data_IF_816598612471
#
_entry.id   IF_816598612471
#
_cell.length_a   1.000
_cell.length_b   1.000
_cell.length_c   1.000
_cell.angle_alpha   90.00
_cell.angle_beta   90.00
_cell.angle_gamma   90.00
#
_symmetry.space_group_name_H-M   'P 1'
#
loop_
_entity.id
_entity.type
_entity.pdbx_description
1 polymer ?
#
# COMPACT_ATOMS: atom_id res chain seq x y z
N UNK A 1 -6.47 20.01 29.40
CA UNK A 1 -7.63 20.34 28.31
C UNK A 1 -8.70 20.04 28.32
N UNK A 2 -10.05 21.00 28.63
CA UNK A 2 -11.32 20.66 29.39
C UNK A 2 -12.42 21.08 28.74
N UNK A 3 -12.78 19.87 28.30
CA UNK A 3 -14.19 19.64 26.79
C UNK A 3 -15.34 19.01 27.79
N UNK A 4 -16.23 20.04 27.44
CA UNK A 4 -17.60 19.26 27.76
C UNK A 4 -18.62 18.23 27.28
N UNK A 5 -18.65 17.48 28.28
CA UNK A 5 -19.14 15.99 27.60
C UNK A 5 -20.60 16.12 27.79
N UNK A 6 -21.66 16.31 27.08
CA UNK A 6 -23.03 16.31 26.44
C UNK A 6 -23.57 16.59 25.23
N UNK A 7 -23.33 15.09 24.76
CA UNK A 7 -24.35 15.10 23.20
C UNK A 7 -24.53 13.57 23.71
N UNK A 8 -26.10 12.80 23.59
CA UNK A 8 -26.18 11.62 23.76
C UNK A 8 -26.32 11.09 22.54
N UNK A 9 -25.29 11.45 21.66
CA UNK A 9 -25.63 10.92 19.90
C UNK A 9 -23.62 9.66 20.05
N UNK A 10 -24.14 8.60 19.97
CA UNK A 10 -22.96 7.85 20.28
C UNK A 10 -22.37 8.26 18.55
N UNK A 11 -21.89 9.00 17.82
CA UNK A 11 -21.51 8.71 16.56
C UNK A 11 -20.18 10.08 16.18
N UNK A 12 -19.94 10.44 17.08
CA UNK A 12 -18.96 11.90 16.80
C UNK A 12 -17.28 11.19 17.25
N UNK A 13 -16.96 10.11 16.13
CA UNK A 13 -15.89 9.51 16.94
C UNK A 13 -14.55 10.32 15.74
N UNK A 14 -14.17 11.88 16.11
CA UNK A 14 -13.00 12.40 15.14
C UNK A 14 -12.55 13.17 15.84
N UNK A 15 -11.29 13.55 15.18
CA UNK A 15 -9.77 14.19 15.89
C UNK A 15 -9.72 15.57 16.15
N UNK A 16 -10.57 15.88 16.85
CA UNK A 16 -11.46 17.78 16.32
C UNK A 16 -11.27 18.21 17.99
N UNK A 17 -10.82 17.26 18.98
CA UNK A 17 -10.48 18.33 20.34
C UNK A 17 -10.21 19.73 20.51
N UNK A 18 -10.20 20.21 19.17
CA UNK A 18 -9.21 21.40 18.99
C UNK A 18 -9.60 22.83 18.25
N UNK A 19 -11.13 22.40 18.39
CA UNK A 19 -11.83 23.44 17.85
C UNK A 19 -13.09 24.21 18.57
N UNK A 20 -12.73 24.09 19.86
CA UNK A 20 -14.18 24.99 21.18
C UNK A 20 -13.63 26.01 21.48
N UNK A 21 -11.96 26.12 21.80
CA UNK A 21 -11.59 27.08 22.48
C UNK A 21 -11.55 28.55 21.47
N UNK A 22 -11.19 28.53 20.09
CA UNK A 22 -11.13 30.17 19.53
C UNK A 22 -12.53 29.92 19.27
N UNK A 23 -13.72 29.60 19.15
CA UNK A 23 -15.25 29.94 19.06
C UNK A 23 -15.47 30.91 20.89
N UNK A 24 -15.07 30.42 21.75
CA UNK A 24 -15.72 31.23 22.99
C UNK A 24 -14.99 32.45 23.28
N UNK A 25 -13.53 32.97 22.53
CA UNK A 25 -13.01 34.17 22.47
C UNK A 25 -13.94 35.82 21.98
N UNK A 26 -14.51 35.38 20.87
CA UNK A 26 -15.42 36.06 20.32
C UNK A 26 -16.85 36.52 20.15
N UNK A 27 -17.17 35.49 21.11
CA UNK A 27 -18.64 35.52 21.57
C UNK A 27 -18.42 35.30 23.40
N UNK A 28 -18.56 36.55 24.15
CA UNK A 28 -18.73 36.66 25.63
C UNK A 28 -19.91 35.84 25.84
N UNK A 29 -19.55 34.61 25.82
CA UNK A 29 -20.78 33.18 26.59
C UNK A 29 -19.99 32.79 28.08
N UNK A 30 -21.27 33.54 29.00
CA UNK A 30 -21.26 33.36 30.67
C UNK A 30 -20.90 31.60 30.98
N UNK A 31 -19.99 31.35 31.00
CA UNK A 31 -19.36 29.68 30.65
C UNK A 31 -19.71 29.08 32.69
N UNK A 32 -20.21 30.32 33.30
CA UNK A 32 -20.24 30.19 35.24
C UNK A 32 -21.28 29.22 35.74
N UNK A 33 -22.26 29.15 34.15
CA UNK A 33 -22.97 28.05 34.76
C UNK A 33 -22.66 26.53 34.43
N UNK A 34 -21.46 26.05 33.98
CA UNK A 34 -20.75 24.93 33.74
C UNK A 34 -19.92 24.52 34.64
N UNK A 35 -19.95 23.19 35.00
CA UNK A 35 -19.54 22.10 35.58
C UNK A 35 -18.02 22.16 35.08
N UNK A 36 -16.81 22.71 35.33
CA UNK A 36 -15.60 22.03 34.77
C UNK A 36 -15.70 20.35 34.59
N UNK A 37 -15.34 19.67 33.65
CA UNK A 37 -14.90 18.48 33.43
C UNK A 37 -13.50 18.22 32.77
N UNK A 38 -12.69 18.10 34.49
CA UNK A 38 -11.71 17.23 33.91
C UNK A 38 -10.83 16.38 33.12
N UNK A 39 -11.07 16.60 31.52
CA UNK A 39 -10.35 15.02 31.27
C UNK A 39 -8.73 15.04 31.11
N UNK A 40 -8.72 14.15 31.97
CA UNK A 40 -7.01 13.77 31.78
C UNK A 40 -7.10 12.70 31.18
N UNK A 41 -6.25 13.01 29.79
CA UNK A 41 -6.04 11.63 28.41
C UNK A 41 -4.63 12.22 28.37
N UNK A 42 -3.79 10.79 28.15
CA UNK A 42 -2.30 10.96 28.09
C UNK A 42 -2.35 10.72 26.35
N UNK A 43 -1.88 12.09 26.03
CA UNK A 43 -1.61 12.62 24.63
C UNK A 43 -0.38 11.77 24.41
N UNK A 44 -0.50 11.42 23.26
CA UNK A 44 1.06 11.54 22.44
C UNK A 44 1.71 12.42 22.16
N UNK A 45 2.89 12.34 22.38
CA UNK A 45 4.08 13.61 22.29
C UNK A 45 4.05 14.11 20.82
N UNK A 46 3.99 13.47 19.68
CA UNK A 46 3.12 13.91 18.61
C UNK A 46 2.60 14.96 18.02
N UNK A 47 1.24 14.76 18.96
CA UNK A 47 0.27 15.54 18.88
C UNK A 47 0.40 17.10 19.38
N UNK A 48 1.27 16.95 20.50
CA UNK A 48 1.27 18.42 20.72
C UNK A 48 3.00 19.11 19.81
N UNK A 49 3.44 17.98 19.26
CA UNK A 49 4.43 18.65 18.40
C UNK A 49 3.64 19.09 17.51
N UNK A 50 2.83 18.50 16.62
CA UNK A 50 1.87 19.16 15.25
C UNK A 50 0.91 20.30 15.92
N UNK A 51 0.67 20.59 17.19
CA UNK A 51 0.07 21.86 17.36
C UNK A 51 1.19 23.21 18.28
N UNK A 52 2.40 22.76 17.39
CA UNK A 52 3.32 23.84 18.41
C UNK A 52 3.80 24.26 19.23
N UNK A 53 3.73 22.58 20.10
CA UNK A 53 4.06 23.00 21.31
C UNK A 53 6.08 22.30 21.91
N UNK A 54 6.73 22.41 22.56
CA UNK A 54 7.90 22.01 22.87
C UNK A 54 7.95 21.63 24.28
N UNK A 55 8.68 20.65 24.37
CA UNK A 55 9.05 20.25 25.64
C UNK A 55 9.93 20.67 26.14
N UNK A 56 10.27 21.66 27.72
CA UNK A 56 11.23 22.45 27.76
C UNK A 56 11.43 22.42 29.88
N UNK A 57 12.23 21.39 30.56
CA UNK A 57 11.69 20.77 31.57
C UNK A 57 11.19 20.29 31.77
N UNK A 58 10.44 19.20 31.57
CA UNK A 58 9.12 18.70 32.03
C UNK A 58 7.90 19.39 31.34
N UNK A 59 7.55 20.42 30.74
CA UNK A 59 6.68 21.04 30.41
C UNK A 59 6.51 21.45 29.08
N UNK A 60 5.41 21.16 28.74
CA UNK A 60 4.69 21.80 27.44
C UNK A 60 4.80 23.14 26.98
N UNK A 61 5.44 23.90 26.37
CA UNK A 61 5.52 25.58 26.03
C UNK A 61 4.96 25.79 24.80
N UNK A 62 4.01 26.88 24.22
CA UNK A 62 3.96 27.12 22.99
C UNK A 62 4.87 27.46 22.26
N UNK A 63 5.08 27.41 21.13
CA UNK A 63 6.54 27.58 20.29
C UNK A 63 6.53 29.10 19.83
N UNK A 64 5.33 29.72 20.35
CA UNK A 64 5.05 31.19 19.91
C UNK A 64 5.50 32.41 20.98
N UNK A 65 5.33 31.31 22.39
CA UNK A 65 5.97 32.29 23.20
C UNK A 65 7.83 32.47 23.46
N UNK A 66 7.98 31.78 23.08
CA UNK A 66 9.37 31.25 23.24
C UNK A 66 10.56 32.51 22.39
N UNK A 67 9.58 33.58 21.48
CA UNK A 67 10.30 34.93 21.21
C UNK A 67 10.75 35.43 22.16
N UNK A 68 10.15 35.46 22.90
CA UNK A 68 9.86 36.44 24.44
C UNK A 68 11.25 36.11 24.79
N UNK A 69 12.11 35.18 25.13
CA UNK A 69 13.18 34.55 26.26
C UNK A 69 14.18 34.20 25.66
N UNK A 70 14.28 34.01 24.15
CA UNK A 70 15.77 33.80 23.51
C UNK A 70 16.39 35.23 22.80
N UNK A 71 16.32 35.70 23.14
CA UNK A 71 17.21 37.27 23.39
C UNK A 71 18.76 36.81 24.41
N UNK A 72 19.41 35.59 23.69
CA UNK A 72 20.63 35.34 24.19
C UNK A 72 21.60 34.44 23.44
N UNK A 73 20.91 33.64 22.91
CA UNK A 73 21.82 32.67 22.06
C UNK A 73 22.42 33.28 20.41
N UNK A 74 22.76 33.90 20.45
CA UNK A 74 24.03 34.30 18.74
C UNK A 74 24.06 32.77 18.35
N UNK A 75 22.88 32.38 17.41
CA UNK A 75 23.42 30.54 16.71
C UNK A 75 23.21 31.31 15.37
N UNK A 76 24.13 32.53 14.80
CA UNK A 76 24.19 33.32 13.28
C UNK A 76 25.11 32.60 12.49
N UNK A 77 25.95 30.89 12.68
CA UNK A 77 26.52 30.36 11.62
C UNK A 77 25.92 28.49 10.89
N UNK A 78 24.91 27.91 10.86
CA UNK A 78 24.49 27.00 10.56
C UNK A 78 23.48 27.03 9.58
N UNK A 79 22.79 27.97 8.92
CA UNK A 79 21.35 28.10 8.02
C UNK A 79 22.25 27.79 6.57
N UNK A 80 23.40 27.99 5.88
CA UNK A 80 24.11 28.29 4.92
C UNK A 80 24.31 26.66 4.52
N UNK A 81 24.98 25.77 5.70
CA UNK A 81 25.43 24.77 5.38
C UNK A 81 24.10 23.73 5.38
N UNK A 82 23.16 23.63 5.89
CA UNK A 82 21.73 23.48 6.50
C UNK A 82 20.96 23.62 5.24
N UNK A 83 21.12 24.56 3.98
CA UNK A 83 20.88 24.46 3.06
C UNK A 83 21.30 23.87 1.90
N UNK A 84 22.75 23.45 1.72
CA UNK A 84 23.87 22.77 0.75
C UNK A 84 23.54 21.64 1.15
N UNK A 85 23.14 20.94 2.35
CA UNK A 85 23.14 19.59 2.53
C UNK A 85 21.56 18.93 2.06
N UNK A 86 20.53 19.91 2.47
CA UNK A 86 18.92 19.83 1.58
C UNK A 86 19.26 19.91 0.10
N UNK A 87 19.83 20.98 -0.39
CA UNK A 87 20.11 20.64 -1.99
C UNK A 87 21.31 19.41 -2.65
N UNK A 88 21.96 18.82 -1.36
CA UNK A 88 22.57 17.77 -2.08
C UNK A 88 21.61 16.50 -1.70
N UNK A 89 20.84 16.22 -0.74
CA UNK A 89 20.08 15.28 -0.52
C UNK A 89 18.97 15.41 -1.67
N UNK A 90 18.31 16.88 -2.38
CA UNK A 90 17.25 16.58 -3.19
C UNK A 90 18.41 15.97 -4.82
N UNK A 91 19.48 16.27 -5.01
CA UNK A 91 19.77 15.87 -6.05
C UNK A 91 19.97 14.60 -6.17
N UNK A 92 20.31 14.32 -5.05
CA UNK A 92 20.35 12.11 -4.88
C UNK A 92 19.55 11.80 -4.99
N UNK A 93 17.93 12.10 -4.07
CA UNK A 93 16.89 11.92 -4.74
C UNK A 93 16.32 11.60 -5.93
N UNK A 94 16.45 13.08 -6.86
CA UNK A 94 16.51 12.90 -8.11
C UNK A 94 16.61 12.29 -8.98
N UNK A 95 18.21 11.63 -8.40
CA UNK A 95 19.00 10.39 -9.25
C UNK A 95 18.69 9.45 -9.04
N UNK A 96 18.23 8.89 -8.11
CA UNK A 96 17.66 7.52 -7.37
C UNK A 96 16.30 7.40 -8.01
N UNK A 97 15.93 8.54 -7.93
CA UNK A 97 14.13 8.42 -8.94
C UNK A 97 14.27 8.23 -10.43
N UNK A 98 15.04 9.21 -11.18
CA UNK A 98 15.56 8.65 -12.53
C UNK A 98 15.97 6.96 -12.71
N UNK A 99 16.84 6.58 -11.34
CA UNK A 99 17.35 5.14 -11.42
C UNK A 99 15.82 4.08 -11.47
N UNK A 100 15.11 4.34 -10.68
CA UNK A 100 13.86 3.69 -10.45
C UNK A 100 12.70 3.61 -11.49
N UNK A 101 12.86 4.99 -12.50
CA UNK A 101 12.07 5.16 -13.60
C UNK A 101 12.58 4.02 -14.81
N UNK A 102 13.74 4.18 -15.18
CA UNK A 102 14.12 3.46 -15.85
C UNK A 102 14.36 1.91 -15.75
N UNK A 103 14.66 1.25 -14.32
CA UNK A 103 14.36 -0.26 -13.81
C UNK A 103 12.97 -0.22 -14.24
N UNK A 104 11.78 0.86 -13.91
CA UNK A 104 10.58 0.24 -14.39
C UNK A 104 10.57 0.09 -15.51
N UNK A 105 10.78 0.88 -16.40
CA UNK A 105 10.42 0.88 -18.07
C UNK A 105 11.05 -0.61 -18.15
N UNK A 106 12.38 -1.12 -17.95
CA UNK A 106 12.99 -2.24 -18.43
C UNK A 106 12.29 -3.55 -17.79
N UNK A 107 11.80 -3.50 -16.51
CA UNK A 107 10.67 -4.31 -16.31
C UNK A 107 9.76 -4.20 -16.75
N UNK A 108 9.04 -3.32 -17.17
CA UNK A 108 8.09 -3.62 -17.99
C UNK A 108 7.89 -4.20 -19.25
N UNK A 109 8.98 -3.67 -20.38
CA UNK A 109 9.60 -4.56 -21.65
C UNK A 109 9.64 -6.11 -20.91
N UNK A 110 10.40 -6.28 -20.08
CA UNK A 110 10.20 -7.71 -19.55
C UNK A 110 9.45 -8.60 -19.23
N UNK A 111 8.73 -7.95 -18.42
CA UNK A 111 6.90 -8.56 -18.02
C UNK A 111 6.22 -8.86 -19.04
N UNK A 112 6.41 -7.67 -20.33
CA UNK A 112 5.57 -8.00 -21.72
C UNK A 112 6.06 -8.83 -22.78
N UNK A 113 7.74 -9.43 -22.36
CA UNK A 113 8.35 -10.32 -23.50
C UNK A 113 7.63 -11.87 -22.50
N UNK A 114 7.58 -12.02 -21.28
CA UNK A 114 7.14 -13.01 -20.44
C UNK A 114 5.94 -13.19 -21.02
N UNK A 115 5.10 -12.10 -21.02
CA UNK A 115 3.51 -12.60 -21.47
C UNK A 115 3.09 -12.92 -22.73
N UNK A 116 4.37 -12.75 -23.73
CA UNK A 116 4.05 -13.11 -25.02
C UNK A 116 4.63 -14.33 -25.29
N UNK A 117 5.79 -15.11 -24.56
CA UNK A 117 6.32 -16.23 -24.12
C UNK A 117 4.86 -17.03 -23.61
N UNK A 118 4.20 -16.69 -22.71
CA UNK A 118 3.36 -17.45 -22.05
C UNK A 118 2.49 -17.98 -23.17
N UNK A 119 1.67 -17.09 -24.00
CA UNK A 119 1.09 -17.23 -24.86
C UNK A 119 1.76 -18.10 -26.06
N UNK A 120 2.84 -18.21 -26.40
CA UNK A 120 3.51 -19.05 -27.24
C UNK A 120 3.27 -20.35 -27.11
N UNK A 121 3.87 -20.39 -25.76
CA UNK A 121 3.83 -21.77 -25.30
C UNK A 121 2.60 -22.63 -24.90
N UNK A 122 1.23 -21.65 -24.77
CA UNK A 122 -0.20 -22.48 -24.75
C UNK A 122 -0.24 -22.70 -26.04
N UNK A 123 0.20 -21.80 -26.77
CA UNK A 123 -0.24 -22.15 -28.24
C UNK A 123 0.11 -23.95 -28.73
N UNK A 124 1.19 -24.09 -28.49
CA UNK A 124 2.15 -25.11 -28.72
C UNK A 124 1.85 -26.19 -27.83
N UNK A 125 0.96 -25.60 -26.41
CA UNK A 125 0.63 -26.71 -25.87
C UNK A 125 -0.39 -28.02 -26.44
N UNK A 126 -1.40 -26.16 -26.79
CA UNK A 126 -2.47 -26.72 -27.55
C UNK A 126 -2.26 -27.62 -28.87
N UNK A 127 -1.07 -27.04 -29.99
CA UNK A 127 -0.89 -28.19 -30.94
C UNK A 127 -0.49 -29.36 -30.74
N UNK A 128 0.17 -29.18 -29.81
CA UNK A 128 0.44 -30.96 -29.53
C UNK A 128 -0.48 -31.85 -28.10
N UNK A 129 -1.57 -31.66 -27.84
CA UNK A 129 -2.97 -31.95 -26.96
C UNK A 129 -2.95 -33.09 -28.61
N UNK A 130 -3.36 -32.24 -30.49
CA UNK A 130 -4.30 -32.07 -30.50
C UNK A 130 -3.43 -33.05 -31.50
N UNK A 131 -1.98 -32.87 -31.73
CA UNK A 131 -1.35 -33.65 -32.30
C UNK A 131 -0.89 -35.67 -31.79
N UNK A 132 -1.18 -35.58 -29.90
CA UNK A 132 -1.41 -36.68 -29.38
C UNK A 132 -2.71 -37.22 -29.51
N UNK A 133 -3.76 -36.47 -29.69
CA UNK A 133 -5.50 -36.84 -29.75
C UNK A 133 -5.50 -37.76 -31.60
N UNK A 134 -4.65 -37.13 -32.35
CA UNK A 134 -4.33 -37.66 -33.62
C UNK A 134 -3.65 -39.29 -33.61
N UNK A 135 -2.26 -38.83 -33.14
CA UNK A 135 -1.58 -40.44 -33.16
C UNK A 135 -2.34 -41.49 -31.74
N UNK A 136 -3.16 -41.10 -31.00
CA UNK A 136 -4.11 -42.05 -30.34
C UNK A 136 -5.34 -42.76 -31.20
N UNK A 137 -5.86 -41.71 -32.05
CA UNK A 137 -7.01 -42.76 -33.06
C UNK A 137 -6.39 -43.56 -33.72
N UNK A 138 -4.86 -43.05 -34.58
CA UNK A 138 -4.40 -43.61 -35.70
C UNK A 138 -3.79 -44.59 -34.78
N UNK A 139 -3.65 -44.88 -33.62
CA UNK A 139 -3.43 -46.18 -33.03
C UNK A 139 -4.10 -47.52 -32.84
N UNK A 140 -5.57 -46.64 -32.13
CA UNK A 140 -6.50 -47.13 -32.36
C UNK A 140 -7.46 -48.20 -33.74
N UNK A 141 -7.41 -47.22 -34.76
CA UNK A 141 -7.67 -47.54 -35.82
C UNK A 141 -6.67 -48.83 -36.19
N UNK A 142 -5.53 -48.65 -36.40
CA UNK A 142 -4.65 -49.62 -36.70
C UNK A 142 -4.89 -51.17 -35.83
N UNK A 143 -5.24 -50.84 -34.48
CA UNK A 143 -5.64 -52.16 -33.72
C UNK A 143 -6.82 -52.69 -34.41
N UNK A 144 -7.60 -51.72 -34.65
CA UNK A 144 -9.34 -52.42 -34.66
C UNK A 144 -8.99 -53.38 -36.28
N UNK A 145 -8.25 -52.16 -37.54
CA UNK A 145 -8.44 -53.16 -38.44
C UNK A 145 -7.48 -54.47 -38.61
N UNK A 146 -6.05 -54.69 -37.78
CA UNK A 146 -5.90 -55.84 -37.38
C UNK A 146 -6.61 -56.90 -36.65
N UNK A 147 -7.28 -56.50 -35.75
CA UNK A 147 -8.35 -57.16 -35.16
C UNK A 147 -9.39 -57.85 -36.23
N UNK A 148 -9.57 -57.20 -36.98
CA UNK A 148 -11.15 -57.56 -37.81
C UNK A 148 -10.28 -58.38 -38.52
N UNK A 149 -8.74 -58.66 -39.43
CA UNK A 149 -8.69 -59.05 -40.15
C UNK A 149 -8.15 -60.64 -39.74
N UNK A 150 -8.14 -60.97 -38.40
CA UNK A 150 -7.87 -61.54 -37.52
C UNK A 150 -8.86 -62.56 -37.24
N UNK A 151 -10.08 -61.91 -37.01
CA UNK A 151 -11.31 -62.35 -37.08
C UNK A 151 -11.82 -63.37 -38.34
N UNK A 152 -11.94 -62.71 -39.17
CA UNK A 152 -12.24 -62.78 -40.81
C UNK A 152 -11.10 -64.01 -41.26
N UNK A 153 -9.85 -64.23 -40.75
CA UNK A 153 -9.27 -65.45 -41.43
C UNK A 153 -9.50 -66.41 -40.23
N UNK A 154 -10.32 -66.62 -39.46
CA UNK A 154 -10.11 -67.53 -38.44
C UNK A 154 -11.27 -69.19 -38.94
N UNK A 155 -11.03 -70.23 -39.06
CA UNK A 155 -11.40 -71.44 -39.85
C UNK A 155 -13.00 -71.60 -39.33
N UNK A 156 -13.79 -71.74 -39.98
CA UNK A 156 -15.46 -72.05 -39.49
C UNK A 156 -15.55 -73.26 -38.60
N UNK A 157 -15.54 -73.08 -37.01
CA UNK A 157 -15.74 -73.63 -36.07
C UNK A 157 -17.05 -75.05 -36.53
N UNK A 158 -15.67 -76.23 -36.44
CA UNK A 158 -16.75 -77.63 -37.04
C UNK A 158 -17.86 -77.83 -36.17
N UNK A 159 -19.50 -77.68 -37.29
CA UNK A 159 -20.51 -77.87 -36.17
C UNK A 159 -20.23 -79.52 -36.26
N UNK A 160 -20.44 -80.19 -34.98
CA UNK A 160 -20.51 -81.21 -34.41
C UNK A 160 -22.00 -81.84 -34.14
N UNK A 161 -22.34 -82.68 -35.54
CA UNK A 161 -23.66 -83.01 -35.98
C UNK A 161 -23.67 -84.52 -35.28
#
# INVERSE_FOLDING_TARGET
>A
MLESAEDSNATASLPNGLLISHTLVDRLADLSMLTPVVINTTYDSNIFYSMGYVQVEEKWVKKEFVKARAESIKTTKNYAESAALLLQDNEELKTRILAVERGSETLHDDVEKVFRLQKDTNIDIGKLRIAMAGIKQEGISTVNKLTLSRVESAPPTPTLL
#
